data_IF_943673549286
#
_entry.id   IF_943673549286
#
_cell.length_a   1.000
_cell.length_b   1.000
_cell.length_c   1.000
_cell.angle_alpha   90.00
_cell.angle_beta   90.00
_cell.angle_gamma   90.00
#
_symmetry.space_group_name_H-M   'P 1'
#
loop_
_entity.id
_entity.type
_entity.pdbx_description
1 polymer ?
#
# COMPACT_ATOMS: atom_id res chain seq x y z
N UNK A 1 17.96 -15.97 20.77
CA UNK A 1 16.35 -15.50 21.71
C UNK A 1 16.43 -13.86 21.14
N UNK A 2 17.81 -13.30 21.42
CA UNK A 2 18.56 -11.63 21.65
C UNK A 2 18.37 -11.02 19.57
N UNK A 3 18.71 -12.33 19.00
CA UNK A 3 18.56 -12.08 17.49
C UNK A 3 17.03 -12.16 16.98
N UNK A 4 15.95 -12.85 17.37
CA UNK A 4 14.72 -13.24 17.38
C UNK A 4 14.15 -11.99 17.93
N UNK A 5 14.62 -11.30 18.87
CA UNK A 5 13.82 -10.25 19.66
C UNK A 5 14.21 -8.62 19.11
N UNK A 6 15.68 -8.93 18.21
CA UNK A 6 16.00 -7.43 17.87
C UNK A 6 14.91 -7.75 16.20
N UNK A 7 14.45 -9.03 15.51
CA UNK A 7 14.23 -8.72 14.41
C UNK A 7 12.64 -8.65 14.94
N UNK A 8 11.76 -8.73 15.90
CA UNK A 8 10.73 -8.55 16.05
C UNK A 8 10.73 -6.95 16.72
N UNK A 9 11.73 -6.50 17.04
CA UNK A 9 11.44 -5.38 17.45
C UNK A 9 11.64 -3.72 16.74
N UNK A 10 12.04 -4.43 15.54
CA UNK A 10 12.41 -3.85 13.88
C UNK A 10 11.16 -3.51 12.97
N UNK A 11 10.00 -4.42 13.70
CA UNK A 11 8.73 -4.15 13.08
C UNK A 11 7.29 -3.42 13.83
N UNK A 12 6.80 -2.50 13.30
CA UNK A 12 6.46 -1.73 13.72
C UNK A 12 4.81 -2.22 12.99
N UNK A 13 3.61 -2.17 13.86
CA UNK A 13 2.38 -2.91 13.31
C UNK A 13 1.10 -1.48 13.43
N UNK A 14 0.65 -1.42 13.06
CA UNK A 14 -0.85 -0.51 12.55
C UNK A 14 -2.18 -0.52 12.66
N UNK A 15 -3.27 -0.24 13.07
CA UNK A 15 -4.68 -0.48 12.27
C UNK A 15 -4.84 0.67 11.08
N UNK A 16 -5.66 -0.01 11.00
CA UNK A 16 -6.61 1.02 10.02
C UNK A 16 -6.30 2.64 9.81
N UNK A 17 -6.69 3.01 11.28
CA UNK A 17 -6.46 4.65 11.69
C UNK A 17 -5.06 4.69 11.80
N UNK A 18 -4.24 4.14 11.35
CA UNK A 18 -2.78 4.57 11.13
C UNK A 18 -2.22 4.73 12.78
N UNK A 19 -2.76 3.96 13.77
CA UNK A 19 -1.92 3.93 15.09
C UNK A 19 -1.26 2.85 15.51
N UNK A 20 -0.16 2.81 16.20
CA UNK A 20 0.71 1.48 16.70
C UNK A 20 0.01 0.97 17.05
N UNK A 21 -0.02 -0.51 16.80
CA UNK A 21 -0.57 -1.76 18.03
C UNK A 21 0.30 -2.93 17.86
N UNK A 22 0.05 -3.73 18.97
CA UNK A 22 1.06 -4.92 19.11
C UNK A 22 0.39 -6.01 17.83
N UNK A 23 1.48 -6.84 18.10
CA UNK A 23 1.45 -7.82 16.82
C UNK A 23 0.09 -8.71 16.78
N UNK A 24 -0.31 -9.11 18.08
CA UNK A 24 -1.58 -10.16 18.25
C UNK A 24 -2.55 -9.55 18.35
N UNK A 25 -2.32 -8.01 17.50
CA UNK A 25 -4.00 -7.27 17.50
C UNK A 25 -4.11 -6.34 16.05
N UNK A 26 -2.81 -7.19 15.20
CA UNK A 26 -2.48 -6.77 14.09
C UNK A 26 -3.82 -7.51 12.68
N UNK A 27 -4.56 -7.19 12.47
CA UNK A 27 -5.27 -7.96 11.00
C UNK A 27 -4.82 -7.91 9.43
N UNK A 28 -4.18 -8.76 9.62
CA UNK A 28 -3.53 -9.23 8.04
C UNK A 28 -5.27 -9.65 6.89
N UNK A 29 -6.31 -9.22 7.18
CA UNK A 29 -7.58 -10.03 6.69
C UNK A 29 -7.48 -9.48 5.64
N UNK A 30 -7.77 -10.43 4.01
CA UNK A 30 -8.19 -8.99 3.06
C UNK A 30 -9.34 -7.96 3.23
N UNK A 31 -10.58 -8.26 4.42
CA UNK A 31 -11.07 -7.38 4.50
C UNK A 31 -10.38 -5.85 5.14
N UNK A 32 -9.46 -6.26 5.75
CA UNK A 32 -8.91 -5.11 6.61
C UNK A 32 -7.94 -4.44 5.67
N UNK A 33 -6.98 -5.37 4.64
CA UNK A 33 -6.40 -4.96 3.68
C UNK A 33 -6.67 -4.09 2.45
N UNK A 34 -8.13 -4.07 2.43
CA UNK A 34 -8.84 -3.86 0.68
C UNK A 34 -8.66 -2.32 1.20
N UNK A 35 -8.78 -1.48 0.18
CA UNK A 35 -8.89 0.22 0.02
C UNK A 35 -9.73 0.65 -0.43
N UNK A 36 -9.43 -0.16 -1.98
CA UNK A 36 -10.00 0.53 -3.10
C UNK A 36 -9.62 -0.63 -4.57
N UNK A 37 -10.80 -0.61 -5.10
CA UNK A 37 -10.16 -1.73 -5.79
C UNK A 37 -11.33 -1.74 -7.40
N UNK A 38 -10.66 -1.73 -8.32
CA UNK A 38 -11.14 -1.04 -10.25
C UNK A 38 -10.81 -1.82 -11.18
N UNK A 39 -11.41 -2.64 -12.01
CA UNK A 39 -11.08 -2.65 -13.20
C UNK A 39 -11.22 -1.89 -14.34
N UNK A 40 -10.05 -1.62 -14.95
CA UNK A 40 -10.43 -0.32 -15.74
C UNK A 40 -9.56 -0.64 -17.11
N UNK A 41 -9.96 -0.91 -18.37
CA UNK A 41 -9.27 -1.24 -19.53
C UNK A 41 -8.61 -2.35 -19.72
N UNK A 42 -9.01 -3.57 -18.99
CA UNK A 42 -8.26 -4.74 -19.01
C UNK A 42 -6.71 -4.32 -17.56
N UNK A 43 -6.76 -3.51 -16.94
CA UNK A 43 -6.36 -3.63 -15.79
C UNK A 43 -6.97 -3.85 -14.24
N UNK A 44 -6.55 -4.05 -13.72
CA UNK A 44 -6.83 -3.96 -11.86
C UNK A 44 -6.03 -2.94 -11.65
N UNK A 45 -6.54 -1.96 -10.52
CA UNK A 45 -6.08 -1.14 -10.07
C UNK A 45 -6.36 -1.47 -8.75
N UNK A 46 -5.26 -1.60 -7.67
CA UNK A 46 -5.64 -2.14 -6.41
C UNK A 46 -4.82 -1.36 -5.19
N UNK A 47 -5.60 -0.68 -4.34
CA UNK A 47 -5.15 0.01 -3.00
C UNK A 47 -5.20 -0.68 -1.71
N UNK A 48 -4.14 -1.13 -1.21
CA UNK A 48 -3.99 -1.57 0.20
C UNK A 48 -3.52 -0.67 1.12
N UNK A 49 -4.19 -1.33 2.44
CA UNK A 49 -3.47 -1.01 3.84
C UNK A 49 -2.57 -2.21 3.60
N UNK A 50 -1.13 -1.87 4.24
CA UNK A 50 0.14 -2.51 4.39
C UNK A 50 0.02 -3.03 5.91
N UNK A 51 -0.46 -2.80 7.04
CA UNK A 51 -0.74 -3.13 8.29
C UNK A 51 1.17 -3.12 8.82
N UNK A 52 2.20 -2.67 7.73
CA UNK A 52 3.14 -2.66 8.49
C UNK A 52 3.79 -1.92 7.54
N UNK A 53 4.64 -0.91 8.25
CA UNK A 53 5.44 0.14 8.03
C UNK A 53 5.83 -0.08 6.49
N UNK A 54 5.88 0.54 5.51
CA UNK A 54 6.53 -0.14 4.24
C UNK A 54 7.92 0.66 3.76
N UNK A 55 8.27 1.91 4.88
CA UNK A 55 9.40 2.47 4.74
C UNK A 55 10.52 2.06 4.36
N UNK A 56 11.51 1.95 3.84
CA UNK A 56 12.77 1.21 4.24
C UNK A 56 13.30 2.71 5.00
N UNK A 57 14.05 1.90 6.53
CA UNK A 57 14.42 2.65 7.56
C UNK A 57 15.74 2.26 8.03
N UNK A 58 16.76 2.71 8.57
CA UNK A 58 17.78 1.79 9.05
C UNK A 58 17.22 1.52 10.55
N UNK A 59 16.54 2.70 11.17
CA UNK A 59 15.90 2.56 12.53
C UNK A 59 14.65 2.65 12.49
N UNK A 60 13.79 1.75 13.17
CA UNK A 60 12.23 2.33 12.90
C UNK A 60 11.95 3.30 14.10
N UNK A 61 11.49 4.35 13.32
CA UNK A 61 10.99 5.37 14.34
C UNK A 61 9.40 5.70 14.21
N UNK A 62 9.05 6.19 15.39
CA UNK A 62 7.76 6.28 15.07
C UNK A 62 7.50 8.16 15.16
N UNK A 63 8.20 8.67 15.05
CA UNK A 63 8.50 9.90 14.78
C UNK A 63 7.80 10.45 13.35
N UNK A 64 8.35 9.41 12.81
CA UNK A 64 8.26 10.02 11.22
C UNK A 64 6.60 8.88 10.81
N UNK A 65 6.40 9.85 9.68
CA UNK A 65 5.20 9.17 9.35
C UNK A 65 5.57 7.66 8.46
N UNK A 66 4.70 6.56 8.91
CA UNK A 66 4.71 5.24 8.32
C UNK A 66 4.19 5.52 6.91
N UNK A 67 4.57 4.29 5.64
CA UNK A 67 4.22 4.24 4.82
C UNK A 67 3.37 3.15 5.06
N UNK A 68 1.61 3.14 4.74
CA UNK A 68 0.96 2.09 5.28
C UNK A 68 0.11 1.72 3.71
N UNK A 69 0.07 2.26 3.00
CA UNK A 69 -1.30 2.45 2.07
C UNK A 69 0.17 2.41 0.50
N UNK A 70 -0.56 1.66 -0.68
CA UNK A 70 0.02 0.88 -1.58
C UNK A 70 -0.94 0.89 -2.66
N UNK A 71 -0.84 1.94 -4.38
CA UNK A 71 -1.25 1.23 -5.51
C UNK A 71 -0.55 0.72 -6.22
N UNK A 72 -0.99 -0.75 -6.86
CA UNK A 72 -0.48 -1.41 -7.79
C UNK A 72 -1.28 -1.72 -8.57
N UNK A 73 -1.07 -1.93 -9.86
CA UNK A 73 -1.99 -2.28 -11.43
C UNK A 73 -1.10 -3.30 -12.02
N UNK A 74 -2.16 -4.24 -11.63
CA UNK A 74 -2.58 -5.50 -12.62
C UNK A 74 -3.20 -5.67 -13.76
N UNK A 75 -1.92 -6.40 -14.52
CA UNK A 75 -2.70 -6.66 -15.94
C UNK A 75 -4.00 -7.94 -15.44
N UNK A 76 -5.11 -7.77 -15.97
CA UNK A 76 -6.44 -9.17 -15.67
C UNK A 76 -6.05 -10.43 -16.48
N UNK A 77 -5.55 -10.17 -17.52
CA UNK A 77 -5.59 -11.03 -18.75
C UNK A 77 -4.53 -12.57 -18.16
N UNK A 78 -3.47 -12.16 -17.20
CA UNK A 78 -2.09 -13.08 -16.58
C UNK A 78 -1.95 -12.77 -15.14
N UNK A 79 -2.71 -11.24 -14.76
CA UNK A 79 -2.31 -11.07 -13.13
C UNK A 79 -1.00 -10.15 -13.12
N UNK A 80 0.12 -10.55 -14.12
CA UNK A 80 1.06 -9.75 -14.06
C UNK A 80 0.82 -8.26 -13.67
N UNK A 81 1.98 -7.97 -12.64
CA UNK A 81 1.73 -6.72 -12.03
C UNK A 81 2.95 -5.83 -13.00
N UNK A 82 2.13 -4.25 -13.51
CA UNK A 82 2.92 -3.17 -13.85
C UNK A 82 4.05 -2.85 -12.81
N UNK A 83 4.93 -2.57 -13.08
CA UNK A 83 6.05 -2.22 -12.75
C UNK A 83 6.07 -0.98 -11.40
N UNK A 84 4.92 -0.54 -11.47
CA UNK A 84 4.78 0.83 -10.97
C UNK A 84 3.73 0.66 -9.62
N UNK A 85 4.31 1.17 -8.44
CA UNK A 85 3.84 1.60 -7.23
C UNK A 85 4.04 2.98 -6.94
N UNK A 86 2.74 3.39 -6.22
CA UNK A 86 2.70 4.27 -5.35
C UNK A 86 2.03 3.72 -4.44
N UNK A 87 2.93 4.81 -3.15
CA UNK A 87 3.07 4.78 -1.44
C UNK A 87 2.40 5.91 -1.02
N UNK A 88 1.79 5.90 0.10
CA UNK A 88 0.81 6.63 0.83
C UNK A 88 1.23 6.45 2.59
N UNK A 89 1.36 7.29 2.96
CA UNK A 89 1.12 7.74 4.28
C UNK A 89 -0.32 7.17 5.26
N UNK A 90 -1.40 8.18 4.51
CA UNK A 90 -2.91 8.21 5.28
C UNK A 90 -3.78 7.55 3.90
N UNK A 91 -4.79 7.14 4.56
CA UNK A 91 -5.80 6.34 3.98
C UNK A 91 -6.84 7.52 2.89
N UNK A 92 -6.59 8.59 3.26
CA UNK A 92 -7.06 10.21 2.29
C UNK A 92 -6.52 10.15 0.81
N UNK A 93 -5.24 10.33 1.36
CA UNK A 93 -3.78 9.85 0.06
C UNK A 93 -4.10 9.05 -0.47
N UNK A 94 -4.02 7.70 0.08
CA UNK A 94 -4.05 6.35 -1.04
C UNK A 94 -5.60 6.90 -1.52
N UNK A 95 -6.80 7.24 -1.42
CA UNK A 95 -8.25 7.19 -2.19
C UNK A 95 -7.75 8.21 -3.36
N UNK A 96 -6.70 9.39 -2.86
CA UNK A 96 -6.65 10.29 -3.97
C UNK A 96 -6.03 9.86 -5.26
N UNK A 97 -4.87 8.86 -4.81
CA UNK A 97 -4.57 8.22 -5.44
C UNK A 97 -4.80 7.64 -6.56
N UNK A 98 -5.43 6.54 -5.78
CA UNK A 98 -6.47 5.37 -6.73
C UNK A 98 -7.19 6.17 -7.77
N UNK A 99 -7.71 7.15 -7.25
CA UNK A 99 -8.64 8.00 -8.06
C UNK A 99 -8.03 8.48 -9.36
N UNK A 100 -6.91 8.93 -8.67
CA UNK A 100 -5.80 9.86 -9.88
C UNK A 100 -5.58 8.36 -11.06
N UNK A 101 -5.45 7.38 -10.54
CA UNK A 101 -4.37 5.98 -10.99
C UNK A 101 -5.82 5.75 -12.55
N UNK A 102 -6.57 5.74 -11.52
CA UNK A 102 -8.41 5.18 -12.74
C UNK A 102 -8.46 6.18 -13.77
N UNK A 103 -8.35 7.56 -13.29
CA UNK A 103 -8.65 8.42 -14.23
C UNK A 103 -7.17 8.34 -15.35
N UNK A 104 -6.41 8.56 -15.50
CA UNK A 104 -5.44 8.14 -15.87
C UNK A 104 -5.19 7.33 -16.93
N UNK A 105 -5.39 6.02 -16.56
CA UNK A 105 -5.71 5.00 -17.33
C UNK A 105 -6.95 5.03 -18.21
N UNK A 106 -7.95 5.41 -17.76
CA UNK A 106 -9.34 5.62 -18.54
C UNK A 106 -9.29 7.23 -19.55
N UNK A 107 -8.20 7.98 -19.12
CA UNK A 107 -7.75 9.07 -20.53
C UNK A 107 -7.15 8.75 -21.64
N UNK A 108 -5.77 7.55 -20.62
CA UNK A 108 -4.85 7.14 -21.92
C UNK A 108 -4.88 5.76 -22.15
N UNK A 109 -5.73 4.41 -21.93
CA UNK A 109 -6.07 3.64 -22.21
C UNK A 109 -4.84 2.56 -21.77
N UNK A 110 -4.13 3.06 -20.80
CA UNK A 110 -2.48 2.51 -20.00
C UNK A 110 -2.32 2.93 -19.29
N UNK A 111 -1.38 2.88 -18.14
CA UNK A 111 -0.71 3.73 -16.88
C UNK A 111 0.51 4.07 -17.98
N UNK A 112 1.11 5.11 -17.65
CA UNK A 112 2.58 5.90 -17.94
C UNK A 112 3.30 5.44 -16.89
N UNK A 113 4.65 4.82 -16.94
CA UNK A 113 5.73 4.40 -16.14
C UNK A 113 5.85 5.91 -15.41
N UNK A 114 5.90 7.10 -15.93
CA UNK A 114 6.35 7.76 -14.98
C UNK A 114 5.33 9.05 -14.57
N UNK A 115 3.82 8.16 -14.40
CA UNK A 115 2.88 9.17 -13.78
C UNK A 115 3.01 9.41 -12.69
N UNK A 116 2.11 10.64 -12.10
CA UNK A 116 2.79 11.10 -10.63
C UNK A 116 1.67 12.31 -10.67
N UNK A 117 0.87 12.57 -8.84
CA UNK A 117 0.04 13.36 -8.98
C UNK A 117 0.41 13.86 -7.39
#
# INVERSE_FOLDING_TARGET
>A
ELVKRLLCTNRIYYNRQCEPIEFNDADFSVENKRVASDNVNGLWVSTVFLVIDHAFRFIPSREQEPVLFETMVFKEADGACEDYQWRYCTEEEALYGHKKVVEHILKNGTIDPYFDF
#
